data_IF_982093288829
#
_entry.id   IF_982093288829
#
_cell.length_a   1.000
_cell.length_b   1.000
_cell.length_c   1.000
_cell.angle_alpha   90.00
_cell.angle_beta   90.00
_cell.angle_gamma   90.00
#
_symmetry.space_group_name_H-M   'P 1'
#
loop_
_entity.id
_entity.type
_entity.pdbx_description
1 polymer ?
#
# COMPACT_ATOMS: atom_id res chain seq x y z
N UNK A 1 -26.29 -9.48 -17.14
CA UNK A 1 -26.25 -10.01 -15.77
C UNK A 1 -25.18 -10.76 -15.56
N UNK A 2 -23.75 -9.78 -15.07
CA UNK A 2 -22.99 -10.51 -14.54
C UNK A 2 -22.64 -11.00 -13.39
N UNK A 3 -22.63 -12.41 -13.19
CA UNK A 3 -22.70 -13.30 -12.07
C UNK A 3 -21.30 -13.20 -11.36
N UNK A 4 -20.82 -11.96 -11.07
CA UNK A 4 -19.24 -11.80 -9.99
C UNK A 4 -19.50 -12.03 -8.79
N UNK A 5 -20.43 -12.19 -8.10
CA UNK A 5 -20.79 -13.29 -6.33
C UNK A 5 -20.28 -14.29 -5.89
N UNK A 6 -19.28 -14.89 -6.52
CA UNK A 6 -18.95 -16.38 -5.80
C UNK A 6 -17.69 -16.59 -5.61
N UNK A 7 -16.57 -15.28 -5.31
CA UNK A 7 -15.28 -15.72 -5.36
C UNK A 7 -15.57 -16.18 -3.86
N UNK A 8 -16.22 -16.17 -2.79
CA UNK A 8 -15.73 -16.94 -1.19
C UNK A 8 -16.53 -18.07 -1.13
N UNK A 9 -16.96 -18.87 -1.99
CA UNK A 9 -17.59 -20.14 -1.85
C UNK A 9 -17.02 -21.26 -2.02
N UNK A 10 -15.68 -21.65 -2.41
CA UNK A 10 -14.73 -22.49 -3.32
C UNK A 10 -13.70 -22.95 -1.94
N UNK A 11 -13.45 -22.69 -0.69
CA UNK A 11 -12.59 -23.30 0.27
C UNK A 11 -10.81 -22.68 -0.27
N UNK A 12 -11.13 -22.25 -1.40
CA UNK A 12 -9.53 -21.93 -2.33
C UNK A 12 -9.46 -20.56 -1.64
N UNK A 13 -8.05 -20.22 -1.27
CA UNK A 13 -7.45 -18.98 -1.18
C UNK A 13 -7.47 -18.23 -1.67
N UNK A 14 -7.94 -16.39 -1.76
CA UNK A 14 -7.60 -15.97 -2.91
C UNK A 14 -6.01 -15.45 -3.08
N UNK A 15 -5.61 -15.88 -4.51
CA UNK A 15 -4.27 -15.71 -4.94
C UNK A 15 -4.17 -13.61 -5.17
N UNK A 16 -3.18 -13.30 -4.32
CA UNK A 16 -2.86 -11.86 -3.96
C UNK A 16 -1.81 -11.04 -4.52
N UNK A 17 -1.58 -10.44 -5.71
CA UNK A 17 -0.29 -9.78 -5.79
C UNK A 17 0.14 -8.40 -4.78
N UNK A 18 0.84 -8.57 -4.07
CA UNK A 18 1.18 -7.47 -3.76
C UNK A 18 2.10 -6.50 -3.98
N UNK A 19 2.47 -5.37 -4.95
CA UNK A 19 3.08 -4.67 -5.35
C UNK A 19 3.47 -3.31 -4.62
N UNK A 20 4.90 -3.30 -4.52
CA UNK A 20 5.90 -2.23 -3.74
C UNK A 20 5.72 -2.82 -2.54
N UNK A 21 5.43 -3.74 -2.26
CA UNK A 21 5.07 -4.23 -0.92
C UNK A 21 5.86 -3.54 0.72
N UNK A 22 6.55 -2.88 0.54
CA UNK A 22 7.30 -2.51 1.72
C UNK A 22 7.48 -3.26 3.15
N UNK A 23 7.37 -2.89 3.98
CA UNK A 23 7.47 -3.52 5.35
C UNK A 23 6.25 -4.37 5.51
N UNK A 24 5.07 -4.71 4.63
CA UNK A 24 3.87 -5.40 4.46
C UNK A 24 2.84 -4.37 5.77
N UNK A 25 2.69 -3.23 5.67
CA UNK A 25 1.74 -2.44 6.52
C UNK A 25 0.14 -2.82 6.31
N UNK A 26 0.11 -2.49 5.07
CA UNK A 26 -1.22 -3.33 4.18
C UNK A 26 -1.76 -4.75 4.53
N UNK A 27 -0.82 -5.33 4.32
CA UNK A 27 -0.67 -6.86 4.35
C UNK A 27 -1.61 -7.08 5.87
N UNK A 28 -1.07 -6.53 7.00
CA UNK A 28 -1.33 -7.15 8.55
C UNK A 28 -2.84 -7.57 8.67
N UNK A 29 -4.25 -7.06 7.90
CA UNK A 29 -5.04 -8.11 8.64
C UNK A 29 -5.95 -8.80 7.18
N UNK A 30 -5.41 -8.91 6.46
CA UNK A 30 -5.26 -9.95 4.88
C UNK A 30 -5.75 -11.36 5.87
N UNK A 31 -6.94 -11.46 5.50
CA UNK A 31 -7.47 -13.24 6.04
C UNK A 31 -7.59 -14.28 4.26
N UNK A 32 -7.54 -15.74 4.68
CA UNK A 32 -8.13 -16.13 3.73
C UNK A 32 -7.28 -15.91 2.39
N UNK A 33 -5.82 -15.83 2.30
CA UNK A 33 -5.01 -15.33 0.97
C UNK A 33 -4.15 -15.91 0.70
N UNK A 34 -3.51 -16.36 -0.45
CA UNK A 34 -1.90 -16.51 -0.60
C UNK A 34 -1.52 -15.36 -1.46
N UNK A 35 -0.41 -14.96 -0.93
CA UNK A 35 0.14 -13.20 -1.06
C UNK A 35 1.56 -13.44 -1.67
N UNK A 36 1.46 -13.21 -2.78
CA UNK A 36 2.94 -12.68 -3.43
C UNK A 36 3.34 -11.54 -3.55
N UNK A 37 4.26 -10.93 -2.77
CA UNK A 37 4.63 -9.59 -2.55
C UNK A 37 5.97 -9.34 -3.05
N UNK A 38 6.10 -8.13 -4.20
CA UNK A 38 7.20 -7.83 -4.57
C UNK A 38 7.27 -6.30 -4.02
N UNK A 39 8.87 -6.30 -3.98
CA UNK A 39 9.60 -5.49 -3.36
C UNK A 39 10.88 -5.50 -3.30
N UNK A 40 10.97 -3.96 -4.20
CA UNK A 40 12.93 -3.61 -4.79
C UNK A 40 13.99 -3.68 -3.91
N UNK A 41 14.10 -3.51 -2.56
CA UNK A 41 14.80 -3.32 -1.83
C UNK A 41 15.11 -4.64 -0.87
N UNK A 42 16.10 -5.25 -1.26
CA UNK A 42 16.19 -7.05 -0.19
C UNK A 42 16.57 -6.34 1.07
N UNK A 43 16.60 -5.68 1.76
CA UNK A 43 16.52 -5.26 3.09
C UNK A 43 15.52 -5.29 3.68
N UNK A 44 14.61 -4.28 2.78
CA UNK A 44 12.84 -4.31 3.34
C UNK A 44 12.22 -5.73 2.87
N UNK A 45 12.40 -6.44 1.92
CA UNK A 45 11.80 -7.58 1.63
C UNK A 45 12.30 -8.44 2.66
N UNK A 46 13.75 -8.60 3.01
CA UNK A 46 13.93 -9.74 4.12
C UNK A 46 13.03 -9.27 5.54
N UNK A 47 12.20 -7.97 6.08
CA UNK A 47 11.81 -7.37 6.91
C UNK A 47 10.35 -7.41 6.96
N UNK A 48 9.97 -7.77 5.21
CA UNK A 48 8.65 -8.45 5.12
C UNK A 48 8.51 -10.03 5.35
N UNK A 49 9.23 -10.12 4.64
CA UNK A 49 9.92 -12.05 5.26
C UNK A 49 9.10 -12.48 6.42
N UNK A 50 10.19 -11.38 7.14
CA UNK A 50 10.72 -12.06 8.69
C UNK A 50 8.99 -11.92 9.58
N UNK A 51 8.35 -10.77 8.52
CA UNK A 51 7.16 -10.18 9.64
C UNK A 51 5.50 -11.72 8.75
N UNK A 52 6.10 -11.82 7.88
CA UNK A 52 4.78 -12.82 6.66
C UNK A 52 5.58 -13.74 6.60
N UNK A 53 6.01 -15.01 6.74
CA UNK A 53 6.51 -16.48 7.08
C UNK A 53 5.56 -16.74 5.83
N UNK A 54 4.72 -16.61 5.97
CA UNK A 54 3.66 -17.19 4.48
C UNK A 54 3.57 -17.12 3.25
N UNK A 55 3.88 -15.68 3.51
CA UNK A 55 3.86 -15.20 2.07
C UNK A 55 5.04 -15.66 1.02
N UNK A 56 4.81 -15.65 -0.26
CA UNK A 56 6.21 -15.87 -1.27
C UNK A 56 6.51 -13.79 -1.37
N UNK A 57 8.19 -14.02 -1.28
CA UNK A 57 8.58 -12.84 -1.37
C UNK A 57 9.29 -12.58 -2.78
N UNK A 58 9.45 -12.11 -3.39
CA UNK A 58 10.39 -11.44 -5.03
C UNK A 58 11.08 -10.08 -4.54
N UNK A 59 12.15 -10.35 -4.58
CA UNK A 59 12.77 -9.27 -4.66
C UNK A 59 12.97 -8.65 -6.10
N UNK A 60 12.20 -7.44 -6.61
CA UNK A 60 12.86 -7.47 -8.00
C UNK A 60 11.62 -5.95 -8.30
N UNK A 61 11.99 -5.48 -9.36
CA UNK A 61 11.10 -4.49 -9.95
C UNK A 61 9.40 -5.20 -10.39
N UNK A 62 8.57 -4.41 -9.37
CA UNK A 62 6.68 -4.47 -9.44
C UNK A 62 6.50 -3.98 -10.40
N UNK A 63 6.91 -3.39 -11.62
CA UNK A 63 6.42 -3.11 -12.95
C UNK A 63 6.53 -4.17 -13.91
N UNK A 64 7.91 -5.05 -13.81
CA UNK A 64 8.72 -5.81 -14.75
C UNK A 64 7.70 -7.27 -14.16
N UNK A 65 7.43 -7.70 -12.90
CA UNK A 65 6.46 -8.75 -12.42
C UNK A 65 5.45 -8.50 -12.68
N UNK A 66 4.31 -7.15 -12.15
CA UNK A 66 3.09 -6.93 -12.72
C UNK A 66 3.03 -7.19 -13.83
N UNK A 67 3.46 -7.12 -15.31
CA UNK A 67 3.49 -7.11 -15.96
C UNK A 67 3.76 -9.21 -16.99
N UNK A 68 4.52 -9.76 -16.15
CA UNK A 68 4.52 -10.74 -16.74
C UNK A 68 3.80 -11.65 -16.10
N UNK A 69 3.08 -11.52 -14.80
CA UNK A 69 2.26 -12.46 -13.79
C UNK A 69 0.96 -12.05 -13.60
N UNK A 70 0.67 -10.75 -13.85
CA UNK A 70 -0.63 -10.55 -13.39
C UNK A 70 -1.75 -11.27 -13.62
N UNK A 71 -1.68 -12.28 -14.96
CA UNK A 71 -3.06 -13.45 -14.71
C UNK A 71 -2.77 -14.78 -14.14
N UNK A 72 -1.88 -14.63 -13.01
CA UNK A 72 -1.72 -15.48 -12.09
C UNK A 72 -2.26 -15.21 -10.99
N UNK A 73 -3.31 -14.03 -10.62
CA UNK A 73 -3.73 -13.69 -9.50
C UNK A 73 -5.22 -12.97 -9.91
N UNK A 74 -5.67 -13.63 -8.38
CA UNK A 74 -7.43 -12.77 -8.47
C UNK A 74 -7.39 -11.43 -8.29
N UNK A 75 -6.23 -10.74 -7.38
CA UNK A 75 -6.64 -9.64 -6.75
C UNK A 75 -5.11 -8.95 -6.57
N UNK A 76 -4.39 -7.91 -7.05
CA UNK A 76 -3.76 -6.52 -7.05
C UNK A 76 -4.06 -5.79 -6.70
N UNK A 77 -3.41 -5.57 -4.90
CA UNK A 77 -2.77 -4.19 -4.69
C UNK A 77 -1.48 -3.64 -4.74
N UNK A 78 -1.46 -2.63 -5.11
CA UNK A 78 -0.35 -1.60 -4.98
C UNK A 78 0.21 -0.17 -4.62
N UNK A 79 0.95 -0.14 -3.99
CA UNK A 79 1.29 1.35 -3.24
C UNK A 79 2.29 1.44 -3.59
N UNK A 80 2.05 2.42 -5.13
CA UNK A 80 3.67 2.99 -5.89
C UNK A 80 4.30 4.09 -4.57
N UNK A 81 5.47 4.05 -5.02
CA UNK A 81 6.63 4.97 -4.19
C UNK A 81 5.97 6.62 -4.04
N UNK A 82 5.84 6.95 -2.65
CA UNK A 82 4.93 8.50 -2.64
C UNK A 82 5.58 9.53 -2.61
N UNK A 83 7.41 9.66 -2.42
CA UNK A 83 8.18 10.37 -2.13
C UNK A 83 8.40 12.16 -3.08
N UNK A 84 7.81 11.04 -4.38
CA UNK A 84 7.54 12.27 -5.39
C UNK A 84 6.56 13.17 -5.65
N UNK A 85 5.07 12.65 -5.09
CA UNK A 85 3.95 13.07 -5.03
C UNK A 85 3.55 13.96 -3.94
N UNK A 86 4.29 14.10 -2.39
CA UNK A 86 3.84 13.91 -1.43
C UNK A 86 4.08 15.63 -1.35
N UNK A 87 3.32 15.96 -0.27
CA UNK A 87 3.60 18.04 -0.07
C UNK A 87 4.66 18.24 0.81
N UNK A 88 5.14 16.81 1.43
CA UNK A 88 6.43 17.05 1.85
C UNK A 88 7.60 17.92 0.87
N UNK A 89 7.73 17.12 -0.47
CA UNK A 89 8.56 17.50 -1.39
C UNK A 89 8.28 19.17 -1.81
N UNK A 90 7.45 19.47 -1.75
CA UNK A 90 7.17 21.24 -2.05
C UNK A 90 7.68 21.66 -1.08
N UNK A 91 7.49 21.46 -0.01
CA UNK A 91 7.71 22.20 1.16
C UNK A 91 9.91 22.19 1.72
N UNK A 92 10.14 21.15 1.25
CA UNK A 92 12.19 20.79 1.15
C UNK A 92 12.60 21.06 0.14
N UNK A 93 12.29 21.36 -0.96
CA UNK A 93 13.04 21.49 -2.05
C UNK A 93 12.58 22.34 -2.74
N UNK A 94 12.61 23.91 -2.20
CA UNK A 94 11.75 25.03 -3.27
C UNK A 94 12.77 25.28 -4.38
N UNK A 95 13.86 24.84 -4.39
CA UNK A 95 15.24 25.99 -5.49
C UNK A 95 15.56 24.45 -6.58
N UNK A 96 14.62 23.11 -6.32
CA UNK A 96 14.67 22.41 -7.65
C UNK A 96 13.58 21.76 -8.21
N UNK A 97 13.45 22.14 -9.76
CA UNK A 97 12.69 21.66 -10.15
C UNK A 97 13.04 20.43 -10.66
N UNK A 98 11.84 19.20 -10.47
CA UNK A 98 12.31 18.06 -10.83
C UNK A 98 10.80 17.57 -11.26
N UNK A 99 10.86 16.58 -12.11
CA UNK A 99 9.35 15.68 -12.99
C UNK A 99 9.05 14.99 -11.76
N UNK A 100 8.11 15.01 -11.39
CA UNK A 100 7.42 13.98 -10.98
C UNK A 100 6.93 12.57 -11.28
N UNK A 101 6.92 11.41 -10.95
CA UNK A 101 6.72 10.10 -11.05
C UNK A 101 5.99 9.79 -11.56
N UNK A 102 5.69 9.20 -12.95
CA UNK A 102 4.52 8.85 -13.30
C UNK A 102 4.31 7.18 -13.27
N UNK A 103 5.05 6.43 -12.68
CA UNK A 103 4.67 5.17 -12.17
C UNK A 103 3.20 4.99 -11.65
N UNK A 104 2.73 5.98 -10.50
CA UNK A 104 1.37 5.96 -10.16
C UNK A 104 0.25 5.74 -11.40
N UNK A 105 0.50 6.90 -12.19
CA UNK A 105 -0.79 6.50 -13.31
C UNK A 105 -0.44 5.19 -14.17
N UNK A 106 1.09 5.12 -14.23
CA UNK A 106 0.76 3.88 -14.96
C UNK A 106 0.44 2.81 -14.76
N UNK A 107 0.64 2.45 -13.22
CA UNK A 107 0.09 1.27 -12.82
C UNK A 107 -1.75 1.36 -13.05
N UNK A 108 -2.06 2.18 -12.77
CA UNK A 108 -3.79 2.62 -12.83
C UNK A 108 -4.39 2.36 -13.95
N UNK A 109 -3.62 2.98 -15.08
CA UNK A 109 -3.47 3.10 -15.98
C UNK A 109 -3.63 0.97 -16.88
N UNK A 110 -2.63 0.65 -16.42
CA UNK A 110 -2.09 -0.66 -16.76
C UNK A 110 -2.87 -1.75 -16.29
N UNK A 111 -3.22 -1.57 -14.83
CA UNK A 111 -4.49 -2.04 -14.54
C UNK A 111 -5.92 -2.16 -14.69
N UNK A 112 -6.74 -1.00 -15.06
CA UNK A 112 -7.17 -0.65 -15.49
C UNK A 112 -7.60 -1.32 -16.98
N UNK A 113 -6.86 -1.32 -17.95
CA UNK A 113 -6.84 -1.90 -19.16
C UNK A 113 -6.57 -3.65 -19.56
N UNK A 114 -5.92 -4.18 -18.39
CA UNK A 114 -5.01 -5.17 -18.70
C UNK A 114 -5.04 -5.95 -17.85
N UNK A 115 -5.83 -5.79 -16.51
CA UNK A 115 -6.16 -6.76 -15.76
C UNK A 115 -8.00 -6.81 -15.90
N UNK A 116 -8.42 -8.13 -15.51
CA UNK A 116 -9.52 -8.83 -15.24
C UNK A 116 -10.22 -8.62 -13.54
N UNK A 117 -9.10 -9.18 -12.58
CA UNK A 117 -9.63 -9.03 -11.54
C UNK A 117 -9.45 -7.56 -10.78
N UNK A 118 -10.08 -8.17 -9.38
CA UNK A 118 -9.93 -6.86 -8.51
C UNK A 118 -8.37 -6.23 -8.27
N UNK A 119 -8.47 -5.12 -8.21
CA UNK A 119 -7.57 -4.34 -8.11
C UNK A 119 -7.85 -3.35 -7.03
N UNK A 120 -6.27 -3.00 -5.99
CA UNK A 120 -6.48 -1.40 -5.17
C UNK A 120 -4.82 -0.97 -5.71
N UNK A 121 -5.02 0.58 -5.81
CA UNK A 121 -4.15 1.33 -6.17
C UNK A 121 -4.01 2.11 -4.89
N UNK A 122 -3.05 2.66 -3.93
CA UNK A 122 -3.10 3.79 -2.74
C UNK A 122 -1.97 4.26 -2.86
N UNK A 123 -2.24 5.68 -2.73
CA UNK A 123 -0.95 6.37 -2.47
C UNK A 123 -1.69 7.76 -1.59
N UNK A 124 -0.65 8.81 -1.00
CA UNK A 124 -0.41 10.00 -0.51
C UNK A 124 -1.22 10.80 -1.58
N UNK A 125 -2.34 11.80 -0.85
CA UNK A 125 -2.66 12.97 -1.21
C UNK A 125 -1.66 13.85 -2.47
N UNK A 126 -1.27 13.75 -3.38
CA UNK A 126 -0.69 14.79 -3.99
C UNK A 126 -0.39 16.41 -3.39
N UNK A 127 0.78 16.88 -3.85
CA UNK A 127 0.54 18.48 -4.04
C UNK A 127 0.08 19.22 -5.33
N UNK A 128 -0.54 18.38 -6.21
CA UNK A 128 -0.88 18.70 -7.21
C UNK A 128 -2.63 18.00 -7.43
N UNK A 129 -3.56 18.35 -8.63
CA UNK A 129 -4.80 17.61 -8.64
C UNK A 129 -4.38 16.10 -9.58
N UNK A 130 -4.94 15.12 -9.27
CA UNK A 130 -5.00 13.70 -9.26
C UNK A 130 -5.13 13.79 -10.88
N UNK A 131 -4.09 12.80 -11.87
CA UNK A 131 -4.34 13.26 -13.05
C UNK A 131 -5.70 12.05 -13.20
N UNK A 132 -5.82 11.23 -12.34
CA UNK A 132 -6.95 10.02 -12.50
C UNK A 132 -7.43 10.28 -11.13
N UNK A 133 -9.47 10.83 -11.41
CA UNK A 133 -9.91 10.86 -10.33
C UNK A 133 -10.07 9.55 -8.96
N UNK A 134 -9.37 9.99 -7.74
CA UNK A 134 -9.86 8.27 -7.25
C UNK A 134 -11.13 8.09 -6.73
N UNK A 135 -11.10 7.08 -6.29
CA UNK A 135 -12.71 6.34 -5.60
C UNK A 135 -12.88 6.74 -4.23
N UNK A 136 -11.79 7.10 -3.84
CA UNK A 136 -11.92 7.31 -2.06
C UNK A 136 -10.90 8.27 -1.76
N UNK A 137 -11.16 8.83 -0.74
CA UNK A 137 -10.19 9.30 -0.15
C UNK A 137 -10.04 8.78 1.52
N UNK A 138 -9.02 8.56 2.14
CA UNK A 138 -8.85 7.78 3.45
C UNK A 138 -7.57 8.82 4.15
N UNK A 139 -8.32 9.67 4.86
CA UNK A 139 -7.26 10.71 5.58
C UNK A 139 -6.22 11.15 5.01
N UNK A 140 -5.17 10.97 4.80
CA UNK A 140 -4.12 11.18 3.76
C UNK A 140 -3.69 10.53 2.51
N UNK A 141 -4.53 9.42 2.06
CA UNK A 141 -4.65 8.75 1.27
C UNK A 141 -5.61 8.97 0.05
N UNK A 142 -5.51 8.39 -1.14
CA UNK A 142 -6.03 8.27 -2.34
C UNK A 142 -6.09 6.77 -2.48
N UNK A 143 -7.41 6.54 -3.07
CA UNK A 143 -7.42 4.80 -3.26
C UNK A 143 -8.36 5.09 -4.74
N UNK A 144 -7.33 4.15 -5.88
CA UNK A 144 -7.86 3.56 -6.99
C UNK A 144 -8.42 2.39 -6.87
N UNK A 145 -9.23 1.90 -7.39
CA UNK A 145 -9.60 0.76 -7.46
C UNK A 145 -10.88 0.36 -8.50
N UNK A 146 -11.22 -0.82 -9.30
CA UNK A 146 -12.03 -1.15 -10.14
C UNK A 146 -13.30 -1.75 -8.92
N UNK A 147 -13.78 -1.74 -8.07
CA UNK A 147 -15.24 -1.76 -7.42
C UNK A 147 -15.37 -0.66 -6.34
N UNK A 148 -16.54 -0.31 -5.84
CA UNK A 148 -16.72 -0.18 -5.17
C UNK A 148 -16.38 -0.28 -3.43
N UNK A 149 -15.75 0.44 -2.64
CA UNK A 149 -15.08 0.26 -1.43
C UNK A 149 -16.16 1.33 -0.62
N UNK A 150 -16.53 0.07 0.06
CA UNK A 150 -17.69 0.57 1.38
C UNK A 150 -16.70 1.79 2.30
N UNK A 151 -17.84 2.56 3.00
CA UNK A 151 -17.59 3.70 4.09
C UNK A 151 -17.44 2.81 5.17
N UNK A 152 -16.34 2.95 5.75
CA UNK A 152 -15.60 2.77 7.43
C UNK A 152 -15.35 3.79 8.23
N UNK A 153 -15.28 3.59 9.67
CA UNK A 153 -14.85 4.73 10.02
C UNK A 153 -13.70 4.48 10.48
N UNK A 154 -12.79 5.58 10.05
CA UNK A 154 -11.51 5.38 10.42
C UNK A 154 -11.16 6.30 12.49
N UNK A 155 -10.41 5.47 12.73
CA UNK A 155 -10.14 6.16 14.09
C UNK A 155 -9.25 7.19 14.23
N UNK A 156 -10.21 7.62 14.99
CA UNK A 156 -9.41 9.60 14.90
C UNK A 156 -8.75 10.13 15.83
N UNK A 157 -7.09 9.74 15.12
CA UNK A 157 -5.97 9.65 15.62
C UNK A 157 -5.42 11.01 15.95
N UNK A 158 -5.63 11.79 16.41
CA UNK A 158 -5.16 13.05 16.21
C UNK A 158 -3.49 13.20 16.42
N UNK A 159 -2.65 13.62 15.53
CA UNK A 159 -1.26 14.19 15.82
C UNK A 159 -0.24 12.70 15.72
N UNK A 160 -1.19 11.72 14.92
CA UNK A 160 -0.07 10.88 14.99
C UNK A 160 1.52 10.69 14.35
N UNK A 161 1.85 11.79 13.62
CA UNK A 161 2.80 11.08 13.23
C UNK A 161 3.52 12.32 13.95
N UNK A 162 3.46 13.29 14.46
CA UNK A 162 4.01 14.47 14.77
C UNK A 162 4.52 14.56 16.62
N UNK A 163 3.44 14.12 16.94
CA UNK A 163 3.42 14.38 18.19
C UNK A 163 2.65 12.98 19.57
N UNK A 164 2.37 11.81 18.40
CA UNK A 164 1.85 10.68 19.28
C UNK A 164 2.06 10.51 21.06
N UNK A 165 1.35 10.64 21.83
CA UNK A 165 1.60 10.11 22.93
C UNK A 165 1.62 8.58 23.16
N UNK A 166 1.97 8.07 24.19
CA UNK A 166 2.52 6.72 24.31
C UNK A 166 0.78 6.33 24.68
N UNK A 167 -0.41 6.87 25.42
CA UNK A 167 -1.58 6.46 25.13
C UNK A 167 -2.24 6.41 23.91
N UNK A 168 -1.78 7.13 22.78
CA UNK A 168 -2.07 7.22 21.55
C UNK A 168 -1.67 5.63 20.75
N UNK A 169 -0.43 5.65 20.88
CA UNK A 169 0.56 4.68 20.37
C UNK A 169 -0.47 3.52 20.76
N UNK A 170 -0.37 2.99 22.17
CA UNK A 170 -1.09 1.95 22.19
C UNK A 170 -2.63 1.67 21.59
N UNK A 171 -3.38 2.60 21.83
CA UNK A 171 -4.85 2.73 20.96
C UNK A 171 -4.41 1.98 19.52
N UNK A 172 -3.29 3.10 18.33
CA UNK A 172 -3.75 2.46 17.68
C UNK A 172 -2.61 1.13 17.11
N UNK A 173 -1.88 0.88 18.12
CA UNK A 173 -1.02 -1.02 17.85
C UNK A 173 -2.67 -1.66 18.23
N UNK A 174 -3.45 -1.47 19.31
CA UNK A 174 -4.74 -2.15 19.39
C UNK A 174 -5.81 -2.61 18.33
N UNK A 175 -5.50 -0.96 17.27
CA UNK A 175 -6.76 -0.96 16.76
C UNK A 175 -6.23 -1.82 15.41
N UNK A 176 -4.63 -2.26 15.05
CA UNK A 176 -3.99 -2.84 13.95
C UNK A 176 -3.37 -3.56 14.08
N UNK A 177 -3.93 -4.05 15.31
CA UNK A 177 -3.89 -5.71 16.38
C UNK A 177 -2.02 -6.25 16.13
N UNK A 178 -1.47 -5.17 16.30
CA UNK A 178 0.06 -5.09 16.41
C UNK A 178 1.04 -5.77 17.57
N UNK A 179 1.53 -6.65 18.02
CA UNK A 179 2.05 -6.89 19.16
C UNK A 179 3.62 -6.89 19.21
N UNK A 180 3.70 -5.58 19.48
CA UNK A 180 5.21 -4.73 19.31
C UNK A 180 5.76 -3.96 20.81
N UNK A 181 6.39 -4.22 21.35
CA UNK A 181 6.95 -3.41 22.73
C UNK A 181 7.91 -2.76 21.97
N UNK A 182 7.50 -1.44 21.78
CA UNK A 182 8.62 -0.48 21.10
C UNK A 182 7.58 1.01 20.79
N UNK A 183 8.46 1.66 20.29
CA UNK A 183 7.52 2.99 19.92
C UNK A 183 7.50 3.23 18.13
N UNK A 184 6.17 3.07 17.94
CA UNK A 184 6.05 3.14 16.58
C UNK A 184 6.06 4.34 15.69
N UNK A 185 6.45 5.40 16.27
CA UNK A 185 6.36 6.97 16.10
C UNK A 185 8.00 6.65 15.25
N UNK A 186 7.81 7.54 14.30
CA UNK A 186 8.79 7.98 13.55
C UNK A 186 9.37 9.56 13.81
N UNK A 187 10.36 9.72 15.24
CA UNK A 187 11.11 11.06 15.14
C UNK A 187 12.18 11.66 14.58
N UNK A 188 11.49 12.28 13.74
CA UNK A 188 12.66 13.40 12.75
C UNK A 188 12.92 12.57 11.32
N UNK A 189 14.21 12.65 10.81
CA UNK A 189 15.01 12.32 9.89
C UNK A 189 15.33 11.36 9.48
N UNK A 190 15.19 10.32 10.58
CA UNK A 190 15.99 9.02 11.26
C UNK A 190 15.49 7.31 10.82
N UNK A 191 14.04 7.33 9.73
CA UNK A 191 13.60 6.60 9.56
C UNK A 191 14.05 5.67 9.11
N UNK A 192 15.37 5.86 8.40
CA UNK A 192 16.21 4.74 7.61
C UNK A 192 17.38 4.60 8.30
N UNK A 193 17.40 4.47 9.81
CA UNK A 193 18.69 4.29 10.44
C UNK A 193 18.42 2.95 11.01
N UNK A 194 17.11 2.55 11.58
CA UNK A 194 16.88 2.03 11.88
C UNK A 194 16.20 0.69 11.54
N UNK A 195 16.51 -0.45 10.12
CA UNK A 195 16.14 -1.04 9.60
C UNK A 195 17.13 -1.80 9.10
#
# INVERSE_FOLDING_TARGET
MNDNNNLFERGQKTKVLNLFAGLGGNRLKWQNVEVTAVEFEPKIAKVYEDNNPNDTVIVGDAMEYLKKHRNEFDFIWASPPCQKHSKMMKATRHDVADFFDLQLWQVIIFLSHFFDGSWVVENVKPYYEPLIKPQKELGRHLIWSNFDITDFEMPNIKNFITQGTTKETEKFKEWLGIKYEGNIYYKGNHCHKNY
#
